data_IF_671926046105
#
_entry.id   IF_671926046105
#
_cell.length_a   1.000
_cell.length_b   1.000
_cell.length_c   1.000
_cell.angle_alpha   90.00
_cell.angle_beta   90.00
_cell.angle_gamma   90.00
#
_symmetry.space_group_name_H-M   'P 1'
#
loop_
_entity.id
_entity.type
_entity.pdbx_description
1 polymer ?
#
# COMPACT_ATOMS: atom_id res chain seq x y z
N UNK A 1 -24.59 -2.44 -6.27
CA UNK A 1 -24.37 -2.13 -4.71
C UNK A 1 -25.00 -3.84 -3.96
N UNK A 2 -25.30 -4.45 -4.46
CA UNK A 2 -26.03 -5.84 -4.04
C UNK A 2 -24.58 -6.77 -3.27
N UNK A 3 -23.34 -6.69 -4.96
CA UNK A 3 -22.44 -7.49 -4.53
C UNK A 3 -21.45 -6.48 -3.44
N UNK A 4 -21.43 -5.75 -3.13
CA UNK A 4 -20.62 -4.97 -1.90
C UNK A 4 -20.68 -5.36 -0.46
N UNK A 5 -22.27 -5.28 -0.91
CA UNK A 5 -22.49 -5.81 0.62
C UNK A 5 -22.75 -7.39 1.07
N UNK A 6 -23.16 -8.19 0.11
CA UNK A 6 -23.01 -9.46 -0.31
C UNK A 6 -21.46 -10.27 0.12
N UNK A 7 -20.15 -9.57 -0.62
CA UNK A 7 -19.25 -10.06 -0.39
C UNK A 7 -18.28 -8.98 0.76
N UNK A 8 -18.60 -8.37 1.33
CA UNK A 8 -18.13 -7.48 2.22
C UNK A 8 -17.09 -6.53 1.96
N UNK A 9 -16.77 -5.81 0.71
CA UNK A 9 -15.83 -5.48 -0.13
C UNK A 9 -15.78 -3.80 1.02
N UNK A 10 -14.52 -3.32 0.77
CA UNK A 10 -14.25 -2.39 1.77
C UNK A 10 -13.58 -1.21 0.28
N UNK A 11 -13.36 -0.23 0.29
CA UNK A 11 -12.78 0.54 -0.56
C UNK A 11 -11.11 0.35 0.13
N UNK A 12 -10.49 0.57 -1.52
CA UNK A 12 -9.04 -0.26 -1.91
C UNK A 12 -9.33 -1.77 -2.02
N UNK A 13 -10.12 -2.70 -1.91
CA UNK A 13 -9.74 -4.33 -2.21
C UNK A 13 -9.48 -4.44 -3.48
N UNK A 14 -8.30 -4.94 -3.30
CA UNK A 14 -8.13 -5.65 -4.58
C UNK A 14 -8.74 -6.73 -5.37
N UNK A 15 -10.01 -6.67 -6.17
CA UNK A 15 -11.10 -7.62 -6.55
C UNK A 15 -10.53 -8.84 -7.74
N UNK A 16 -10.37 -9.91 -7.76
CA UNK A 16 -10.31 -10.97 -8.89
C UNK A 16 -11.57 -11.37 -8.81
N UNK A 17 -12.12 -11.36 -10.37
CA UNK A 17 -13.16 -12.53 -10.79
C UNK A 17 -13.59 -12.53 -12.04
N UNK A 18 -14.86 -13.42 -12.55
CA UNK A 18 -15.29 -13.16 -14.40
C UNK A 18 -15.90 -11.87 -14.64
N UNK A 19 -15.75 -11.26 -15.39
CA UNK A 19 -16.86 -10.29 -16.32
C UNK A 19 -17.92 -11.06 -16.80
N UNK A 20 -18.45 -9.98 -17.05
CA UNK A 20 -19.77 -10.66 -18.16
C UNK A 20 -19.33 -10.23 -19.38
N UNK A 21 -19.70 -10.61 -20.24
CA UNK A 21 -19.28 -10.17 -22.15
C UNK A 21 -20.65 -9.69 -22.59
N UNK A 22 -19.89 -8.79 -22.85
CA UNK A 22 -20.81 -7.95 -23.53
C UNK A 22 -22.04 -8.87 -24.54
N UNK A 23 -23.23 -8.73 -24.51
CA UNK A 23 -24.12 -9.47 -25.36
C UNK A 23 -23.84 -8.88 -27.14
N UNK A 24 -23.69 -9.47 -27.97
CA UNK A 24 -23.90 -8.97 -29.37
C UNK A 24 -25.67 -8.29 -29.55
N UNK A 25 -25.17 -6.86 -29.36
CA UNK A 25 -26.58 -5.95 -29.82
C UNK A 25 -26.25 -4.63 -28.91
N UNK A 26 -26.09 -4.96 -27.48
CA UNK A 26 -25.28 -4.00 -26.31
C UNK A 26 -24.13 -3.00 -26.95
N UNK A 27 -23.42 -3.24 -28.12
CA UNK A 27 -22.34 -2.32 -28.43
C UNK A 27 -22.73 -1.15 -29.28
N UNK A 28 -24.03 -1.01 -29.82
CA UNK A 28 -24.75 0.61 -30.67
C UNK A 28 -25.01 1.34 -29.72
N UNK A 29 -25.75 1.27 -28.46
CA UNK A 29 -26.58 2.23 -27.94
C UNK A 29 -26.46 2.78 -26.44
N UNK A 30 -25.17 1.76 -26.05
CA UNK A 30 -25.32 3.04 -24.32
C UNK A 30 -23.37 2.04 -24.32
N UNK A 31 -22.90 3.36 -24.48
CA UNK A 31 -21.68 3.67 -23.56
C UNK A 31 -21.16 3.33 -22.35
N UNK A 32 -21.60 1.80 -22.15
CA UNK A 32 -21.15 1.65 -20.75
C UNK A 32 -19.74 1.82 -19.84
N UNK A 33 -19.90 2.78 -19.10
CA UNK A 33 -18.48 2.89 -18.90
C UNK A 33 -17.52 2.11 -17.56
N UNK A 34 -18.61 1.19 -17.15
CA UNK A 34 -17.93 0.37 -16.45
C UNK A 34 -18.24 -1.51 -17.20
N UNK A 35 -17.77 -2.26 -16.72
CA UNK A 35 -17.81 -3.75 -17.55
C UNK A 35 -18.37 -4.67 -15.63
N UNK A 36 -19.56 -4.75 -16.05
CA UNK A 36 -19.77 -5.14 -14.46
C UNK A 36 -19.54 -7.01 -13.90
N UNK A 37 -18.77 -6.81 -12.88
CA UNK A 37 -18.51 -8.43 -11.99
C UNK A 37 -19.40 -9.23 -12.17
N UNK A 38 -19.53 -10.35 -12.74
CA UNK A 38 -19.81 -11.47 -12.47
C UNK A 38 -20.05 -12.14 -11.50
N UNK A 39 -18.80 -12.95 -11.19
CA UNK A 39 -18.96 -13.04 -10.26
C UNK A 39 -17.02 -12.79 -9.37
N UNK A 40 -17.05 -13.20 -8.38
CA UNK A 40 -15.60 -12.62 -7.40
C UNK A 40 -14.87 -14.04 -6.98
N UNK A 41 -13.90 -14.32 -7.33
CA UNK A 41 -13.28 -15.22 -6.54
C UNK A 41 -12.40 -15.23 -5.69
N UNK A 42 -11.61 -14.03 -5.80
CA UNK A 42 -10.87 -13.52 -4.49
C UNK A 42 -10.73 -12.14 -4.18
N UNK A 43 -10.52 -11.51 -3.09
CA UNK A 43 -10.46 -10.15 -2.52
C UNK A 43 -8.96 -10.27 -1.80
N UNK A 44 -8.35 -9.33 -2.25
CA UNK A 44 -6.60 -9.10 -1.98
C UNK A 44 -5.98 -10.99 -1.88
N UNK A 45 -6.33 -11.29 -2.70
CA UNK A 45 -5.72 -12.48 -2.80
C UNK A 45 -5.82 -13.85 -1.38
N UNK A 46 -6.98 -13.47 -0.74
CA UNK A 46 -7.58 -14.35 0.17
C UNK A 46 -9.01 -14.82 -0.63
N UNK A 47 -8.98 -16.11 -0.45
CA UNK A 47 -10.90 -16.62 -0.54
C UNK A 47 -11.86 -15.46 0.01
N UNK A 48 -12.93 -15.62 -0.32
CA UNK A 48 -13.88 -14.73 -0.38
C UNK A 48 -14.81 -15.12 0.91
N UNK A 49 -14.76 -15.94 1.61
CA UNK A 49 -15.16 -16.44 3.03
C UNK A 49 -14.41 -16.02 3.78
N UNK A 50 -12.56 -15.57 3.76
CA UNK A 50 -11.58 -15.12 4.67
C UNK A 50 -11.84 -14.00 4.79
N UNK A 51 -11.98 -13.21 3.50
CA UNK A 51 -12.03 -11.86 3.82
C UNK A 51 -12.91 -11.34 4.47
N UNK A 52 -14.26 -11.95 4.38
CA UNK A 52 -15.70 -11.65 5.08
C UNK A 52 -15.04 -11.26 6.61
N UNK A 53 -14.58 -12.17 6.97
CA UNK A 53 -13.97 -12.65 8.56
C UNK A 53 -12.89 -11.51 8.88
N UNK A 54 -12.52 -10.50 7.93
CA UNK A 54 -11.18 -9.94 8.14
C UNK A 54 -11.69 -8.76 9.48
N UNK A 55 -11.12 -8.92 10.09
CA UNK A 55 -10.82 -7.65 11.40
C UNK A 55 -11.30 -6.55 11.13
N UNK A 56 -11.17 -5.38 11.63
CA UNK A 56 -11.85 -3.88 11.36
C UNK A 56 -10.53 -3.12 12.09
N UNK A 57 -10.01 -2.64 11.41
CA UNK A 57 -9.01 -1.84 12.21
C UNK A 57 -9.36 -0.91 13.18
N UNK A 58 -10.47 -0.34 13.60
CA UNK A 58 -10.66 0.51 14.71
C UNK A 58 -11.28 -0.16 15.59
N UNK A 59 -11.07 -1.62 15.47
CA UNK A 59 -11.48 -2.40 16.30
C UNK A 59 -10.20 -3.39 17.22
N UNK A 60 -9.35 -2.63 16.24
CA UNK A 60 -8.17 -3.77 16.94
C UNK A 60 -7.68 -2.65 18.35
N UNK A 61 -7.09 -3.84 19.37
CA UNK A 61 -6.65 -3.13 20.28
C UNK A 61 -5.15 -2.54 20.12
N UNK A 62 -4.76 -1.58 20.84
CA UNK A 62 -3.80 -0.56 20.08
C UNK A 62 -2.46 -1.33 21.27
N UNK A 63 -1.51 -1.52 20.67
CA UNK A 63 -0.33 -2.08 21.63
C UNK A 63 1.24 -1.20 21.75
N UNK A 64 1.57 -0.70 22.61
CA UNK A 64 3.11 -0.82 22.35
C UNK A 64 4.16 -1.31 21.38
N UNK A 65 4.73 -0.79 20.81
CA UNK A 65 5.65 -1.33 19.53
C UNK A 65 6.71 -2.57 20.88
N UNK A 66 6.56 -3.68 20.49
CA UNK A 66 7.44 -4.73 21.67
C UNK A 66 8.60 -5.38 20.26
N UNK A 67 8.06 -5.47 18.89
CA UNK A 67 8.51 -6.33 18.49
C UNK A 67 9.22 -5.61 17.33
N UNK A 68 11.02 -5.67 17.53
CA UNK A 68 11.29 -4.75 16.73
C UNK A 68 11.43 -4.88 15.20
N UNK A 69 11.75 -4.17 14.47
CA UNK A 69 12.08 -4.17 13.09
C UNK A 69 13.62 -3.88 12.54
N UNK A 70 14.77 -5.06 12.85
CA UNK A 70 15.66 -4.94 12.28
C UNK A 70 16.03 -4.08 11.40
N UNK A 71 17.23 -3.03 11.62
CA UNK A 71 17.45 -2.39 9.86
C UNK A 71 18.92 -2.56 9.40
N UNK A 72 19.65 -3.32 10.53
CA UNK A 72 21.14 -3.59 9.83
C UNK A 72 20.62 -4.93 8.90
N UNK A 73 21.64 -4.69 7.78
CA UNK A 73 21.02 -5.96 6.85
C UNK A 73 23.01 -6.33 6.77
N UNK A 74 23.91 -5.19 6.14
CA UNK A 74 24.80 -5.70 5.79
C UNK A 74 26.19 -4.76 6.74
N UNK A 75 27.41 -5.39 6.72
CA UNK A 75 28.06 -4.56 7.40
C UNK A 75 28.59 -2.79 7.20
N UNK A 76 28.81 -2.97 5.69
CA UNK A 76 28.75 -1.68 4.78
C UNK A 76 27.16 -0.84 4.63
N UNK A 77 26.39 -1.34 5.00
CA UNK A 77 25.04 -0.48 4.95
C UNK A 77 24.69 0.30 6.48
N UNK A 78 25.47 1.40 6.88
CA UNK A 78 25.87 1.79 8.06
C UNK A 78 24.42 2.56 8.24
N UNK A 79 23.62 3.46 7.71
CA UNK A 79 22.35 3.85 7.57
C UNK A 79 21.29 2.94 8.19
N UNK A 80 21.24 1.63 8.00
CA UNK A 80 20.42 0.86 9.21
C UNK A 80 20.71 0.59 10.33
N UNK A 81 22.37 0.79 10.24
CA UNK A 81 22.96 0.20 11.74
C UNK A 81 22.47 1.41 12.81
N UNK A 82 22.78 2.58 12.53
CA UNK A 82 22.39 3.86 12.79
C UNK A 82 21.13 4.17 13.44
N UNK A 83 20.16 3.58 12.52
CA UNK A 83 18.67 3.86 13.01
C UNK A 83 18.69 2.59 14.34
N UNK A 84 19.06 1.38 14.19
CA UNK A 84 18.99 0.30 14.83
C UNK A 84 19.68 0.76 16.60
N UNK A 85 20.99 1.67 16.85
CA UNK A 85 21.08 1.86 17.77
C UNK A 85 20.43 3.43 18.38
N UNK A 86 20.25 4.81 17.38
CA UNK A 86 19.58 5.70 17.83
C UNK A 86 17.92 5.93 17.67
N UNK A 87 17.48 5.17 16.88
CA UNK A 87 15.91 5.08 17.01
C UNK A 87 15.29 3.94 16.05
N UNK A 88 15.62 3.21 17.21
CA UNK A 88 15.00 1.50 16.19
C UNK A 88 13.07 1.80 16.35
N UNK A 89 13.36 0.87 15.54
CA UNK A 89 11.64 0.69 14.56
C UNK A 89 11.07 -0.29 14.63
N UNK A 90 9.95 -0.14 15.36
CA UNK A 90 9.20 -1.19 15.60
C UNK A 90 7.65 -1.77 15.27
N UNK A 91 7.19 -3.21 15.31
CA UNK A 91 5.81 -3.22 14.54
C UNK A 91 4.61 -2.67 15.39
N UNK A 92 4.09 -1.61 14.35
CA UNK A 92 3.02 -0.98 14.75
C UNK A 92 3.89 0.67 15.19
N UNK A 93 4.41 0.92 15.07
CA UNK A 93 5.32 2.29 15.79
C UNK A 93 4.88 3.56 14.37
N UNK A 94 4.40 4.54 14.94
CA UNK A 94 4.56 5.86 14.11
C UNK A 94 5.96 6.56 14.26
N UNK A 95 6.47 6.76 13.56
CA UNK A 95 7.86 7.39 13.45
C UNK A 95 7.84 8.95 12.58
N UNK A 96 8.21 9.67 12.73
CA UNK A 96 8.00 10.94 11.77
C UNK A 96 9.51 11.29 11.55
N UNK A 97 9.96 11.44 9.93
CA UNK A 97 11.54 11.26 9.14
C UNK A 97 11.50 12.84 8.76
N UNK A 98 12.27 13.98 9.58
CA UNK A 98 12.44 14.90 8.95
C UNK A 98 13.54 15.53 8.47
N UNK A 99 13.57 16.32 7.40
CA UNK A 99 14.99 16.42 6.57
C UNK A 99 14.55 18.02 6.29
N UNK A 100 15.49 18.82 5.98
CA UNK A 100 15.68 19.65 4.62
C UNK A 100 15.70 18.86 3.24
N UNK A 101 15.34 19.88 2.00
CA UNK A 101 15.65 19.60 0.87
C UNK A 101 17.21 18.48 0.79
N UNK A 102 17.11 18.26 -0.23
CA UNK A 102 18.34 17.54 -0.90
C UNK A 102 18.90 16.81 0.56
N UNK A 103 18.51 16.72 1.80
CA UNK A 103 19.19 15.95 2.26
C UNK A 103 19.31 14.04 2.71
N UNK A 104 18.86 13.35 1.55
CA UNK A 104 18.90 12.23 1.36
C UNK A 104 17.42 11.49 2.21
N UNK A 105 16.95 12.68 2.24
CA UNK A 105 15.38 11.49 2.48
C UNK A 105 14.84 10.35 1.99
N UNK A 106 14.35 10.28 0.47
CA UNK A 106 14.68 9.43 -0.04
C UNK A 106 15.44 8.23 0.19
N UNK A 107 16.27 8.21 0.14
CA UNK A 107 17.43 7.66 0.30
C UNK A 107 17.34 6.51 1.25
N UNK A 108 16.97 7.75 2.68
CA UNK A 108 17.07 6.94 4.04
C UNK A 108 15.63 5.61 3.82
N UNK A 109 14.59 6.64 3.49
CA UNK A 109 13.34 5.76 3.32
C UNK A 109 13.29 4.35 2.48
N UNK A 110 13.89 4.28 1.32
CA UNK A 110 14.53 3.36 0.43
C UNK A 110 15.45 2.03 1.32
N UNK A 111 16.16 2.96 2.50
CA UNK A 111 17.58 1.78 2.77
C UNK A 111 16.05 1.49 3.99
N UNK A 112 15.25 2.26 4.27
CA UNK A 112 14.49 1.15 5.66
C UNK A 112 13.76 0.28 4.90
N UNK A 113 12.80 0.76 4.04
CA UNK A 113 12.06 -0.13 3.22
C UNK A 113 12.68 -1.71 2.86
N UNK A 114 13.75 -1.61 2.01
CA UNK A 114 14.52 -2.52 1.61
C UNK A 114 15.41 -3.53 2.78
N UNK A 115 15.48 -2.97 4.13
CA UNK A 115 15.60 -3.69 5.20
C UNK A 115 14.66 -3.98 5.97
N UNK A 116 13.73 -3.18 6.01
CA UNK A 116 12.58 -3.92 6.41
C UNK A 116 11.87 -5.49 5.53
N UNK A 117 12.36 -5.34 4.11
CA UNK A 117 11.50 -6.17 3.03
C UNK A 117 12.64 -7.47 3.00
N UNK A 118 14.23 -7.27 3.26
CA UNK A 118 14.79 -8.22 3.50
C UNK A 118 15.10 -8.90 5.04
N UNK A 119 14.49 -8.41 6.30
CA UNK A 119 15.41 -8.82 7.66
C UNK A 119 13.60 -9.41 7.88
N UNK A 120 12.21 -8.91 7.53
CA UNK A 120 11.07 -9.47 7.80
C UNK A 120 10.30 -9.99 6.22
N UNK A 121 10.51 -10.76 5.65
CA UNK A 121 9.78 -11.38 4.75
C UNK A 121 8.49 -11.40 4.85
N UNK A 122 7.77 -11.57 5.97
CA UNK A 122 6.45 -11.46 6.34
C UNK A 122 5.51 -10.71 6.23
N UNK A 123 6.40 -9.09 6.42
CA UNK A 123 5.64 -7.77 6.75
C UNK A 123 5.18 -7.46 5.02
N UNK A 124 3.77 -7.38 5.01
CA UNK A 124 3.36 -6.50 3.99
C UNK A 124 3.64 -4.34 4.08
N UNK A 125 4.82 -4.84 2.66
CA UNK A 125 5.45 -3.02 2.97
C UNK A 125 4.64 -2.50 2.20
N UNK A 126 4.27 -1.35 2.62
CA UNK A 126 3.41 -0.34 1.69
C UNK A 126 4.48 1.18 1.70
N UNK A 127 4.38 1.75 0.16
CA UNK A 127 5.06 2.99 -0.31
C UNK A 127 3.78 3.84 -0.51
N UNK A 128 3.50 4.74 0.48
CA UNK A 128 2.24 5.55 -0.49
C UNK A 128 3.39 7.29 -0.96
N UNK A 129 3.55 7.88 -1.84
CA UNK A 129 4.50 8.91 -2.34
C UNK A 129 3.33 10.15 -2.37
N UNK A 130 2.98 10.88 -1.78
CA UNK A 130 2.25 11.91 -2.50
C UNK A 130 2.91 13.19 -2.64
N UNK A 131 2.44 14.13 -3.57
CA UNK A 131 2.98 15.32 -4.15
C UNK A 131 4.56 15.01 -4.44
N UNK A 132 5.01 13.81 -4.82
CA UNK A 132 6.72 13.17 -5.25
C UNK A 132 6.48 13.51 -6.79
N UNK A 133 7.44 14.13 -7.16
CA UNK A 133 8.23 13.71 -8.56
C UNK A 133 8.03 12.37 -9.26
N UNK A 134 7.81 12.37 -10.49
CA UNK A 134 7.85 10.93 -11.92
C UNK A 134 8.94 10.34 -11.28
N UNK A 135 9.73 10.91 -11.35
CA UNK A 135 11.18 10.55 -11.54
C UNK A 135 11.59 9.40 -9.74
N UNK A 136 11.13 10.28 -8.85
CA UNK A 136 11.19 9.56 -7.69
C UNK A 136 10.43 8.46 -7.20
N UNK A 137 8.90 8.76 -8.02
CA UNK A 137 8.16 7.33 -8.25
C UNK A 137 8.57 5.72 -8.83
N UNK A 138 9.45 6.39 -10.09
CA UNK A 138 9.85 5.44 -10.64
C UNK A 138 10.83 4.40 -9.77
N UNK A 139 12.04 5.64 -9.72
CA UNK A 139 13.19 5.23 -8.51
C UNK A 139 12.58 4.25 -7.21
N UNK A 140 11.75 4.44 -6.67
CA UNK A 140 10.92 4.06 -5.52
C UNK A 140 10.31 2.85 -6.21
N UNK A 141 9.86 2.08 -7.26
CA UNK A 141 9.43 1.05 -7.60
C UNK A 141 10.42 0.51 -7.82
N UNK A 142 11.44 0.55 -8.20
CA UNK A 142 12.31 -0.04 -8.89
C UNK A 142 13.52 -0.80 -7.97
N UNK A 143 13.18 0.18 -6.62
CA UNK A 143 14.38 -0.32 -6.00
C UNK A 143 13.83 -0.78 -4.56
N UNK A 144 12.56 -0.54 -4.67
CA UNK A 144 12.11 -0.96 -3.05
C UNK A 144 11.12 -2.49 -3.12
N UNK A 145 11.14 -3.46 -2.83
CA UNK A 145 10.19 -4.61 -2.69
C UNK A 145 9.02 -4.54 -1.58
N UNK A 146 8.25 -3.83 -2.47
CA UNK A 146 7.05 -3.67 -2.20
C UNK A 146 6.07 -2.82 -2.63
N UNK A 147 4.47 -2.61 -2.07
CA UNK A 147 3.50 -2.00 -3.17
C UNK A 147 3.74 -0.24 -2.91
N UNK A 148 3.99 0.02 -3.89
CA UNK A 148 4.09 1.54 -4.44
C UNK A 148 2.95 2.19 -4.62
N UNK A 149 2.47 3.21 -3.95
CA UNK A 149 0.71 4.19 -4.51
C UNK A 149 1.83 5.35 -4.77
N UNK A 150 1.19 5.69 -5.56
CA UNK A 150 1.68 7.45 -5.92
C UNK A 150 0.70 8.06 -6.48
N UNK A 151 1.26 9.57 -6.34
CA UNK A 151 0.20 10.57 -6.76
C UNK A 151 1.19 11.96 -6.57
N UNK A 152 1.09 12.35 -7.81
CA UNK A 152 2.79 12.76 -8.52
C UNK A 152 2.38 14.23 -8.55
N UNK A 153 3.22 15.03 -8.19
CA UNK A 153 2.86 16.60 -7.95
C UNK A 153 1.97 17.55 -9.53
N UNK A 154 1.82 16.61 -10.31
CA UNK A 154 1.29 17.59 -11.71
C UNK A 154 -0.74 17.12 -11.37
N UNK A 155 -0.68 16.45 -10.49
CA UNK A 155 -2.55 16.09 -10.02
C UNK A 155 -3.10 17.08 -9.43
N UNK A 156 -4.16 17.21 -8.89
CA UNK A 156 -4.54 18.51 -8.55
C UNK A 156 -5.20 17.82 -6.63
N UNK A 157 -5.15 18.69 -6.14
CA UNK A 157 -5.15 18.59 -4.93
C UNK A 157 -5.54 17.28 -3.84
N UNK A 158 -6.94 17.12 -4.48
CA UNK A 158 -8.12 16.43 -4.53
C UNK A 158 -7.39 15.15 -4.46
N UNK A 159 -6.94 14.82 -5.69
CA UNK A 159 -6.44 13.31 -6.24
C UNK A 159 -5.59 13.07 -5.03
N UNK A 160 -4.59 13.61 -4.55
CA UNK A 160 -3.72 13.75 -3.89
C UNK A 160 -4.65 12.90 -1.87
N UNK A 161 -5.43 13.56 -2.07
CA UNK A 161 -6.39 13.38 -0.37
C UNK A 161 -6.76 11.78 -0.78
N UNK A 162 -7.42 11.93 -1.61
CA UNK A 162 -8.53 10.02 -2.72
C UNK A 162 -7.46 9.25 -2.85
N UNK A 163 -6.22 9.21 -3.32
CA UNK A 163 -5.01 8.18 -3.15
C UNK A 163 -4.54 7.87 -1.55
N UNK A 164 -4.34 9.01 -0.58
CA UNK A 164 -3.89 8.83 0.52
C UNK A 164 -5.07 8.29 1.60
N UNK A 165 -6.25 8.18 1.30
CA UNK A 165 -7.68 7.41 1.84
C UNK A 165 -7.66 6.36 1.13
N UNK A 166 -7.59 5.87 -0.15
CA UNK A 166 -7.66 4.65 -0.81
C UNK A 166 -6.65 3.83 -0.22
N UNK A 167 -5.16 4.31 0.35
CA UNK A 167 -4.25 3.79 0.72
C UNK A 167 -4.31 3.14 1.94
N UNK A 168 -4.55 4.07 2.84
CA UNK A 168 -5.25 3.70 4.35
C UNK A 168 -6.30 2.88 4.50
N UNK A 169 -7.19 2.87 3.37
CA UNK A 169 -8.41 1.72 3.51
C UNK A 169 -7.84 0.33 3.20
N UNK A 170 -6.77 0.50 2.27
CA UNK A 170 -5.99 -0.42 1.84
C UNK A 170 -5.23 -1.70 2.96
N UNK A 171 -4.91 -0.75 3.57
CA UNK A 171 -3.60 -1.01 4.92
C UNK A 171 -4.47 -1.81 6.00
#
# INVERSE_FOLDING_TARGET
MGQVKKYGLRKGDAVHGSIRAPREGERRNQRQKFVPLQSIDSINGMSVEEAQHRPQFSKLTPLYPQERLKQETTPNKLTGRLIDIVAPIGKGQRGLIVSPPKAGKTITLQNIANAIATNNPEVHLMVVLVDERPEEVTDMERTVQGEVISSTFDRPASDHTTVAELAIERA
#
